data_IF_138826540528
#
_entry.id   IF_138826540528
#
_cell.length_a   1.000
_cell.length_b   1.000
_cell.length_c   1.000
_cell.angle_alpha   90.00
_cell.angle_beta   90.00
_cell.angle_gamma   90.00
#
_symmetry.space_group_name_H-M   'P 1'
#
loop_
_entity.id
_entity.type
_entity.pdbx_description
1 polymer ?
#
# COMPACT_ATOMS: atom_id res chain seq x y z
N UNK A 1 16.42 10.92 -2.55
CA UNK A 1 16.84 9.59 -3.10
C UNK A 1 17.01 8.82 -2.20
N UNK A 2 16.38 7.14 -1.78
CA UNK A 2 16.04 6.52 -0.86
C UNK A 2 17.36 5.73 -0.52
N UNK A 3 18.10 5.98 0.37
CA UNK A 3 18.93 4.63 1.49
C UNK A 3 18.65 3.73 1.18
N UNK A 4 19.26 2.99 0.44
CA UNK A 4 19.06 1.12 0.39
C UNK A 4 19.92 0.43 0.99
N UNK A 5 19.43 -0.23 2.05
CA UNK A 5 19.65 -0.94 3.09
C UNK A 5 20.26 -2.15 2.42
N UNK A 6 21.84 -2.46 1.60
CA UNK A 6 21.72 -3.71 1.51
C UNK A 6 21.96 -4.67 2.36
N UNK A 7 22.29 -4.89 3.91
CA UNK A 7 22.77 -5.57 4.64
C UNK A 7 21.26 -6.67 4.44
N UNK A 8 20.06 -5.43 4.42
CA UNK A 8 18.65 -6.34 4.41
C UNK A 8 18.25 -7.14 3.58
N UNK A 9 19.08 -7.16 2.36
CA UNK A 9 18.67 -8.12 1.24
C UNK A 9 20.09 -8.81 1.00
N UNK A 10 21.65 -9.27 1.38
CA UNK A 10 22.06 -9.85 1.93
C UNK A 10 21.71 -10.86 2.85
N UNK A 11 21.09 -10.29 4.02
CA UNK A 11 21.03 -10.79 5.30
C UNK A 11 19.42 -10.65 5.48
N UNK A 12 18.32 -11.71 5.22
CA UNK A 12 17.31 -10.77 5.45
C UNK A 12 16.59 -10.71 6.77
N UNK A 13 17.80 -11.79 7.52
CA UNK A 13 17.01 -11.35 9.15
C UNK A 13 17.44 -10.36 9.65
N UNK A 14 18.51 -9.44 9.10
CA UNK A 14 19.05 -8.22 9.45
C UNK A 14 17.83 -6.92 9.58
N UNK A 15 17.16 -6.58 10.29
CA UNK A 15 15.91 -5.49 10.77
C UNK A 15 16.61 -4.61 11.43
N UNK A 16 16.65 -3.28 10.38
CA UNK A 16 16.74 -2.28 11.41
C UNK A 16 16.16 -1.52 11.21
N UNK A 17 15.61 -0.60 12.53
CA UNK A 17 15.22 0.50 12.82
C UNK A 17 15.97 1.91 11.87
N UNK A 18 14.69 2.41 11.17
CA UNK A 18 15.24 3.60 10.86
C UNK A 18 14.72 4.61 12.04
N UNK A 19 15.93 5.40 12.28
CA UNK A 19 15.99 6.68 13.48
C UNK A 19 16.89 7.28 13.03
N UNK A 20 16.11 8.83 13.69
CA UNK A 20 17.21 10.15 13.76
C UNK A 20 16.10 10.76 14.72
N UNK A 21 17.16 11.15 16.10
CA UNK A 21 16.98 11.45 17.18
C UNK A 21 16.73 13.18 17.19
N UNK A 22 17.16 13.53 16.11
CA UNK A 22 16.69 15.24 16.33
C UNK A 22 16.18 15.72 15.25
N UNK A 23 15.41 14.66 14.03
CA UNK A 23 14.51 15.12 13.30
C UNK A 23 13.42 15.62 13.34
N UNK A 24 12.90 17.00 12.78
CA UNK A 24 11.52 17.53 13.27
C UNK A 24 10.58 17.38 12.00
N UNK A 25 11.16 17.10 10.65
CA UNK A 25 10.35 16.64 9.57
C UNK A 25 10.92 14.83 9.51
N UNK A 26 10.25 13.85 9.67
CA UNK A 26 10.46 12.73 9.39
C UNK A 26 9.85 11.66 8.52
N UNK A 27 9.44 12.42 7.59
CA UNK A 27 8.56 11.93 6.23
C UNK A 27 9.47 11.16 5.15
N UNK A 28 11.04 11.71 5.22
CA UNK A 28 11.53 10.82 4.24
C UNK A 28 12.18 9.79 5.12
N UNK A 29 11.94 9.71 6.29
CA UNK A 29 11.81 8.68 7.90
C UNK A 29 11.27 7.53 7.39
N UNK A 30 10.03 8.06 7.06
CA UNK A 30 9.23 7.11 7.15
C UNK A 30 9.09 5.95 5.45
N UNK A 31 9.57 6.96 4.70
CA UNK A 31 9.55 6.24 3.24
C UNK A 31 10.78 5.38 3.02
N UNK A 32 11.74 6.17 3.56
CA UNK A 32 13.15 4.78 3.72
C UNK A 32 12.24 3.50 4.54
N UNK A 33 11.92 3.92 5.92
CA UNK A 33 11.89 2.86 6.18
C UNK A 33 10.79 1.59 5.79
N UNK A 34 9.21 2.16 5.18
CA UNK A 34 8.87 1.19 4.44
C UNK A 34 10.03 1.17 3.00
N UNK A 35 10.09 1.32 2.10
CA UNK A 35 11.08 0.80 0.92
C UNK A 35 11.87 -0.11 1.11
N UNK A 36 12.52 -0.26 2.25
CA UNK A 36 13.59 -1.01 2.96
C UNK A 36 12.95 -2.34 3.59
N UNK A 37 11.76 -2.01 3.68
CA UNK A 37 10.79 -3.01 4.59
C UNK A 37 11.57 -2.97 6.36
N UNK A 38 11.99 -2.21 6.80
CA UNK A 38 12.85 -1.40 8.14
C UNK A 38 11.87 -1.03 8.85
N UNK A 39 12.13 -1.33 10.27
CA UNK A 39 11.51 -0.87 11.56
C UNK A 39 11.84 0.59 11.61
N UNK A 40 10.61 1.50 12.12
CA UNK A 40 10.55 2.62 12.33
C UNK A 40 10.71 3.37 13.83
N UNK A 41 11.88 4.13 14.64
CA UNK A 41 11.79 4.16 15.71
C UNK A 41 11.86 6.17 15.72
N UNK A 42 10.23 6.76 16.73
CA UNK A 42 10.55 8.06 16.18
C UNK A 42 10.97 8.41 17.62
N UNK A 43 11.69 9.34 18.22
CA UNK A 43 11.92 10.16 19.57
C UNK A 43 10.92 11.03 19.43
N UNK A 44 10.21 11.24 20.77
CA UNK A 44 9.34 12.51 20.83
C UNK A 44 10.08 13.00 22.21
N UNK A 45 10.95 11.88 23.00
CA UNK A 45 11.96 12.72 23.96
C UNK A 45 13.01 12.62 23.97
N UNK A 46 14.11 13.53 23.63
CA UNK A 46 15.17 13.22 23.49
C UNK A 46 16.14 14.23 24.10
N UNK A 47 16.19 13.89 25.64
CA UNK A 47 16.97 14.34 26.37
C UNK A 47 16.56 15.81 27.21
N UNK A 48 15.19 16.10 26.84
CA UNK A 48 14.30 17.55 27.89
C UNK A 48 14.08 17.98 26.20
N UNK A 49 14.60 17.80 24.92
CA UNK A 49 14.45 18.08 24.00
C UNK A 49 12.74 17.46 23.41
N UNK A 50 11.50 17.95 23.48
CA UNK A 50 10.45 17.84 23.35
C UNK A 50 9.90 17.89 22.01
N UNK A 51 10.30 16.85 20.99
CA UNK A 51 10.03 16.60 19.69
C UNK A 51 8.73 16.03 19.28
N UNK A 52 7.31 16.83 19.21
CA UNK A 52 6.29 16.38 19.34
C UNK A 52 6.15 16.01 17.40
N UNK A 53 5.08 14.92 17.48
CA UNK A 53 4.82 14.27 15.93
C UNK A 53 3.44 15.52 15.65
N UNK A 54 3.70 15.99 14.48
CA UNK A 54 2.88 16.54 14.23
C UNK A 54 1.60 15.83 13.58
N UNK A 55 -0.08 15.99 13.82
CA UNK A 55 -0.91 15.07 12.92
C UNK A 55 -0.53 14.66 11.55
N UNK A 56 0.19 15.60 10.47
CA UNK A 56 0.26 15.19 9.32
C UNK A 56 0.91 13.45 9.54
N UNK A 57 2.29 13.71 9.89
CA UNK A 57 3.29 13.00 10.07
C UNK A 57 2.62 11.54 10.98
N UNK A 58 2.02 12.15 11.84
CA UNK A 58 1.05 10.87 12.47
C UNK A 58 0.40 9.95 11.79
N UNK A 59 -0.29 10.96 10.45
CA UNK A 59 -0.82 9.93 9.81
C UNK A 59 0.09 8.81 8.83
N UNK A 60 1.08 9.38 8.68
CA UNK A 60 2.43 9.29 7.38
C UNK A 60 2.59 7.49 8.40
N UNK A 61 3.16 7.76 9.56
CA UNK A 61 2.99 6.97 10.58
C UNK A 61 2.55 5.95 10.74
N UNK A 62 1.17 6.00 10.94
CA UNK A 62 -0.12 5.30 11.16
C UNK A 62 -0.26 4.05 9.60
N UNK A 63 -0.30 4.99 8.85
CA UNK A 63 -0.28 4.02 7.30
C UNK A 63 1.01 3.01 7.23
N UNK A 64 2.45 3.84 7.08
CA UNK A 64 3.55 2.96 7.39
C UNK A 64 2.82 1.63 8.38
N UNK A 65 2.98 2.07 9.46
CA UNK A 65 2.79 0.87 10.40
C UNK A 65 1.26 -0.07 9.89
N UNK A 66 0.15 0.35 9.27
CA UNK A 66 -0.65 -0.83 8.90
C UNK A 66 -0.09 -1.58 7.45
N UNK A 67 0.67 -1.02 6.79
CA UNK A 67 1.12 -1.62 5.53
C UNK A 67 2.34 -2.48 6.28
N UNK A 68 3.00 -2.32 6.92
CA UNK A 68 3.81 -3.19 7.32
C UNK A 68 3.37 -4.32 7.95
N UNK A 69 2.24 -4.19 8.74
CA UNK A 69 1.59 -5.18 9.69
C UNK A 69 0.89 -5.93 8.65
N UNK A 70 0.29 -5.72 7.90
CA UNK A 70 -1.00 -6.46 7.29
C UNK A 70 0.05 -7.07 6.01
N UNK A 71 1.21 -6.81 5.42
CA UNK A 71 2.10 -7.12 4.49
C UNK A 71 3.47 -7.85 5.41
N UNK A 72 3.69 -8.24 7.05
CA UNK A 72 4.71 -8.57 7.52
C UNK A 72 5.07 -10.09 7.09
N UNK A 73 4.48 -11.01 6.36
CA UNK A 73 4.45 -12.56 5.74
C UNK A 73 5.47 -11.83 4.32
N UNK A 74 5.46 -10.82 3.95
CA UNK A 74 6.19 -10.55 2.72
C UNK A 74 7.48 -9.78 3.44
N UNK A 75 7.18 -8.58 4.05
CA UNK A 75 8.86 -7.57 4.69
C UNK A 75 9.27 -8.47 5.76
N UNK A 76 8.92 -9.89 5.64
CA UNK A 76 9.79 -10.60 6.73
C UNK A 76 10.14 -12.01 5.90
N UNK A 77 10.06 -11.52 4.24
CA UNK A 77 10.73 -12.80 3.54
C UNK A 77 12.15 -12.99 3.39
N UNK A 78 12.51 -14.44 3.74
CA UNK A 78 13.83 -14.94 3.26
C UNK A 78 14.58 -14.33 1.67
N UNK A 79 13.90 -13.99 1.06
CA UNK A 79 13.97 -13.91 -0.75
C UNK A 79 13.93 -12.40 -1.00
N UNK A 80 14.09 -11.64 -0.38
CA UNK A 80 13.98 -10.03 -0.80
C UNK A 80 14.88 -9.43 -2.11
N UNK A 81 14.37 -8.92 -3.09
CA UNK A 81 14.98 -8.66 -4.35
C UNK A 81 15.19 -6.95 -3.88
N UNK A 82 16.44 -6.10 -3.85
CA UNK A 82 16.75 -4.72 -4.06
C UNK A 82 16.69 -4.63 -5.52
N UNK A 83 15.88 -3.31 -5.72
CA UNK A 83 16.54 -2.53 -7.12
C UNK A 83 15.53 -2.76 -8.46
N UNK A 84 15.12 -3.55 -7.96
CA UNK A 84 14.08 -4.60 -9.76
C UNK A 84 14.43 -3.85 -10.68
N UNK A 85 14.44 -4.42 -11.74
CA UNK A 85 14.02 -3.42 -13.18
C UNK A 85 12.56 -2.96 -13.64
N UNK A 86 12.63 -1.38 -13.64
CA UNK A 86 11.77 -0.87 -14.27
C UNK A 86 12.03 -0.12 -15.57
N UNK A 87 10.91 0.82 -15.70
CA UNK A 87 10.69 1.04 -16.95
C UNK A 87 11.08 2.88 -16.67
N UNK A 88 11.75 3.25 -15.95
CA UNK A 88 11.37 4.10 -15.44
C UNK A 88 12.89 4.97 -14.95
N UNK A 89 13.38 5.79 -15.52
CA UNK A 89 14.75 6.23 -14.63
C UNK A 89 15.22 6.34 -13.13
N UNK A 90 13.82 7.61 -13.24
CA UNK A 90 13.33 8.27 -11.67
C UNK A 90 12.65 7.50 -10.50
N UNK A 91 12.64 5.93 -10.75
CA UNK A 91 12.18 5.31 -9.82
C UNK A 91 13.16 3.87 -9.25
N UNK A 92 13.00 3.96 -7.96
CA UNK A 92 13.28 2.91 -7.13
C UNK A 92 12.52 1.89 -6.91
N UNK A 93 13.08 0.59 -7.08
CA UNK A 93 11.75 -0.08 -6.41
C UNK A 93 12.21 -1.83 -5.85
N UNK A 94 11.75 -2.32 -4.89
CA UNK A 94 11.96 -2.98 -4.06
C UNK A 94 11.12 -4.07 -4.05
N UNK A 95 11.12 -5.39 -3.99
CA UNK A 95 10.25 -6.35 -4.31
C UNK A 95 10.81 -7.65 -2.96
N UNK A 96 9.23 -7.93 -2.47
CA UNK A 96 9.18 -8.62 -0.87
C UNK A 96 8.39 -10.05 -1.58
N UNK A 97 8.60 -11.02 -2.46
CA UNK A 97 8.21 -11.90 -3.09
C UNK A 97 7.62 -13.18 -1.65
N UNK A 98 6.42 -13.70 -1.75
CA UNK A 98 6.19 -14.67 -0.89
C UNK A 98 5.08 -15.68 -1.87
N UNK A 99 5.37 -16.43 -1.01
CA UNK A 99 3.69 -17.61 -2.18
C UNK A 99 2.57 -16.46 -1.85
N UNK A 100 2.02 -16.98 -3.38
CA UNK A 100 0.57 -15.97 -4.03
C UNK A 100 0.71 -14.88 -3.33
N UNK A 101 2.12 -13.92 -2.89
CA UNK A 101 1.94 -12.23 -2.75
C UNK A 101 3.18 -11.90 -2.77
N UNK A 102 3.27 -10.50 -3.53
CA UNK A 102 4.15 -9.93 -4.00
C UNK A 102 4.24 -8.24 -3.19
N UNK A 103 4.99 -7.68 -2.45
CA UNK A 103 4.55 -6.17 -2.35
C UNK A 103 6.45 -5.73 -2.97
N UNK A 104 5.76 -4.51 -3.26
CA UNK A 104 6.64 -3.99 -4.08
C UNK A 104 6.58 -2.17 -3.57
N UNK A 105 7.02 -1.96 -3.06
CA UNK A 105 7.62 -0.33 -2.23
C UNK A 105 8.33 0.34 -3.17
N UNK A 106 7.49 1.68 -4.07
CA UNK A 106 8.15 2.10 -5.37
C UNK A 106 8.24 3.53 -4.41
N UNK A 107 9.67 4.16 -4.58
CA UNK A 107 10.12 5.45 -5.03
C UNK A 107 10.19 5.93 -5.61
N UNK A 108 9.66 7.42 -5.97
CA UNK A 108 10.01 8.75 -7.11
C UNK A 108 10.99 9.18 -6.82
N UNK A 109 12.00 9.31 -7.54
CA UNK A 109 13.15 10.48 -6.78
C UNK A 109 13.14 12.26 -7.87
N UNK A 110 13.22 13.15 -7.00
CA UNK A 110 13.30 14.37 -7.41
C UNK A 110 12.10 14.87 -8.37
N UNK A 111 10.98 14.35 -7.29
CA UNK A 111 9.39 14.94 -7.56
C UNK A 111 9.16 16.26 -7.62
N UNK A 112 10.07 17.23 -7.07
CA UNK A 112 9.67 17.98 -6.72
C UNK A 112 10.74 19.34 -7.68
N UNK A 113 12.04 18.73 -8.14
CA UNK A 113 12.60 19.25 -9.04
C UNK A 113 12.71 19.86 -10.38
N UNK A 114 11.41 19.21 -11.20
CA UNK A 114 11.63 18.88 -12.50
C UNK A 114 9.99 20.15 -13.02
N UNK A 115 10.16 20.72 -14.20
CA UNK A 115 8.48 21.27 -14.31
C UNK A 115 7.36 20.38 -14.35
N UNK A 116 6.32 20.96 -13.90
CA UNK A 116 4.91 19.86 -13.58
C UNK A 116 5.04 18.78 -14.48
N UNK A 117 4.84 19.07 -15.70
CA UNK A 117 4.43 18.55 -16.70
C UNK A 117 5.21 16.84 -17.27
N UNK A 118 6.82 16.72 -16.47
CA UNK A 118 8.36 16.00 -17.00
C UNK A 118 7.75 15.20 -16.29
N UNK A 119 7.55 15.06 -15.35
CA UNK A 119 7.68 14.47 -13.85
C UNK A 119 6.09 13.29 -13.36
N UNK A 120 5.07 13.75 -14.06
CA UNK A 120 3.78 12.94 -13.85
C UNK A 120 4.19 11.25 -13.95
N UNK A 121 3.97 10.75 -13.11
CA UNK A 121 3.77 9.36 -12.64
C UNK A 121 2.82 8.27 -13.32
N UNK A 122 3.06 8.44 -14.33
CA UNK A 122 1.37 8.02 -15.35
C UNK A 122 1.95 7.10 -16.31
N UNK A 123 1.13 6.18 -16.43
CA UNK A 123 2.11 5.21 -17.19
C UNK A 123 2.46 3.42 -17.17
N UNK A 124 3.15 2.93 -17.77
CA UNK A 124 4.00 2.18 -17.27
C UNK A 124 5.19 2.19 -16.56
N UNK A 125 5.57 1.06 -15.14
CA UNK A 125 6.54 1.73 -14.62
C UNK A 125 7.58 0.46 -14.57
N UNK A 126 6.88 -0.77 -14.40
CA UNK A 126 7.08 -2.46 -13.72
C UNK A 126 6.91 -3.21 -15.03
N UNK A 127 7.61 -4.12 -15.34
CA UNK A 127 7.19 -5.71 -16.15
C UNK A 127 7.00 -6.59 -14.53
N UNK A 128 6.09 -7.32 -15.04
CA UNK A 128 5.86 -8.77 -13.98
C UNK A 128 6.16 -9.93 -14.57
N UNK A 129 6.27 -11.25 -14.23
CA UNK A 129 6.24 -12.09 -14.61
C UNK A 129 5.02 -13.36 -13.87
N UNK A 130 3.87 -12.44 -13.26
CA UNK A 130 2.80 -13.29 -12.39
C UNK A 130 2.16 -13.78 -13.08
N UNK A 131 1.28 -14.97 -13.14
CA UNK A 131 -0.08 -15.43 -13.43
C UNK A 131 -1.23 -13.96 -13.84
N UNK A 132 -2.07 -14.65 -14.75
CA UNK A 132 -2.90 -13.52 -15.18
C UNK A 132 -3.98 -13.75 -14.36
N UNK A 133 -4.23 -14.30 -13.12
CA UNK A 133 -5.14 -14.10 -11.98
C UNK A 133 -4.54 -13.35 -11.24
N UNK A 134 -3.31 -12.84 -10.88
CA UNK A 134 -3.10 -11.71 -10.33
C UNK A 134 -4.04 -10.15 -10.30
N UNK A 135 -3.91 -9.33 -9.45
CA UNK A 135 -4.23 -7.77 -9.58
C UNK A 135 -3.23 -7.23 -8.62
N UNK A 136 -3.22 -6.00 -9.06
CA UNK A 136 -2.13 -5.34 -8.13
C UNK A 136 -3.36 -4.18 -7.61
N UNK A 137 -2.82 -3.88 -6.74
CA UNK A 137 -3.38 -2.65 -5.55
C UNK A 137 -2.11 -1.78 -4.93
N UNK A 138 -2.02 -0.65 -5.49
CA UNK A 138 -1.42 0.34 -4.16
C UNK A 138 -1.42 0.90 -3.04
N UNK A 139 -1.32 0.11 -1.86
CA UNK A 139 -2.22 0.06 -0.64
C UNK A 139 -1.73 1.26 0.17
N UNK A 140 -0.59 2.50 -0.32
CA UNK A 140 -0.14 3.78 0.34
C UNK A 140 -1.41 4.48 -0.37
N UNK A 141 -1.47 4.67 -1.64
CA UNK A 141 -2.38 5.53 -2.32
C UNK A 141 -3.61 4.78 -2.57
N UNK A 142 -4.04 3.84 -2.07
CA UNK A 142 -5.64 3.39 -2.54
C UNK A 142 -6.13 3.49 -3.57
N UNK A 143 -5.09 2.75 -4.41
CA UNK A 143 -4.93 2.37 -6.80
C UNK A 143 -5.55 1.28 -7.03
N UNK A 144 -6.14 0.60 -7.51
CA UNK A 144 -5.83 -0.13 -8.48
C UNK A 144 -5.20 -0.25 -9.11
N UNK A 145 -3.54 -1.10 -9.82
CA UNK A 145 -3.12 -0.85 -10.39
C UNK A 145 -3.04 -1.53 -11.79
N UNK A 146 -3.74 -1.20 -12.44
CA UNK A 146 -3.92 -1.70 -14.02
C UNK A 146 -2.99 -2.47 -14.58
N UNK A 147 -2.98 -3.43 -15.51
CA UNK A 147 -1.91 -4.38 -16.12
C UNK A 147 -2.23 -4.17 -17.50
N UNK A 148 -1.37 -4.01 -18.35
CA UNK A 148 -1.39 -4.20 -19.95
C UNK A 148 -0.59 -4.71 -20.41
N UNK A 149 -0.41 -6.02 -21.67
CA UNK A 149 -0.09 -6.76 -22.31
C UNK A 149 0.60 -6.18 -23.63
N UNK A 150 2.15 -6.07 -23.23
CA UNK A 150 3.12 -5.80 -24.36
C UNK A 150 4.06 -6.58 -24.58
N UNK A 151 4.08 -7.37 -26.05
CA UNK A 151 4.84 -7.72 -26.16
C UNK A 151 5.46 -8.74 -25.65
N UNK A 152 4.11 -9.82 -25.35
CA UNK A 152 3.94 -11.31 -24.40
C UNK A 152 4.72 -10.34 -22.54
N UNK A 153 4.84 -9.50 -22.45
CA UNK A 153 4.83 -9.36 -20.33
C UNK A 153 3.99 -8.66 -19.99
N UNK A 154 3.72 -8.72 -19.34
CA UNK A 154 2.86 -7.72 -18.20
C UNK A 154 3.21 -6.69 -17.74
N UNK A 155 2.80 -5.50 -18.30
CA UNK A 155 3.43 -3.93 -17.56
C UNK A 155 2.45 -3.76 -16.72
N UNK A 156 2.66 -3.28 -15.16
CA UNK A 156 2.60 -2.51 -14.60
C UNK A 156 1.96 -0.56 -14.72
N UNK A 157 1.06 -0.21 -14.68
CA UNK A 157 0.91 1.20 -15.03
C UNK A 157 0.18 1.95 -13.67
N UNK A 158 0.70 3.51 -13.75
CA UNK A 158 0.00 4.28 -12.60
C UNK A 158 -1.14 4.78 -13.59
N UNK A 159 -2.33 4.69 -13.03
CA UNK A 159 -3.53 5.00 -13.81
C UNK A 159 -3.84 6.36 -13.72
N UNK A 160 -3.01 7.25 -12.63
CA UNK A 160 -3.42 8.76 -12.07
C UNK A 160 -2.07 8.66 -11.35
N UNK A 161 -1.38 10.15 -11.27
CA UNK A 161 -0.28 10.69 -10.59
C UNK A 161 -0.50 10.62 -9.10
N UNK A 162 0.10 9.60 -8.36
CA UNK A 162 -0.22 9.07 -7.27
C UNK A 162 0.48 10.28 -6.10
N UNK A 163 -0.38 10.78 -5.29
CA UNK A 163 0.14 11.95 -4.11
C UNK A 163 0.76 12.65 -3.69
N UNK A 164 2.15 11.36 -3.56
CA UNK A 164 3.65 10.85 -2.69
C UNK A 164 3.94 10.47 -3.45
N UNK A 165 5.44 10.81 -3.39
CA UNK A 165 6.68 10.28 -4.19
C UNK A 165 6.71 8.90 -3.43
N UNK A 166 6.10 8.35 -2.46
CA UNK A 166 5.97 6.93 -2.22
C UNK A 166 4.60 6.29 -2.90
N UNK A 167 4.80 4.98 -3.18
CA UNK A 167 4.03 4.10 -3.45
C UNK A 167 4.56 3.14 -3.35
N UNK A 168 2.96 1.97 -2.36
CA UNK A 168 3.44 0.56 -2.23
C UNK A 168 2.42 -0.46 -3.00
N UNK A 169 2.97 -0.86 -4.25
CA UNK A 169 2.32 -1.98 -4.82
C UNK A 169 2.29 -3.14 -4.37
N UNK A 170 1.35 -3.88 -4.27
CA UNK A 170 0.86 -5.21 -3.70
C UNK A 170 0.05 -5.99 -4.80
N UNK A 171 0.70 -6.95 -4.97
CA UNK A 171 0.44 -8.40 -6.15
C UNK A 171 -0.19 -9.34 -5.72
N UNK A 172 -1.47 -10.10 -5.76
CA UNK A 172 -2.19 -11.10 -4.85
C UNK A 172 -3.13 -11.83 -6.40
N UNK A 173 -3.42 -12.92 -6.26
CA UNK A 173 -4.68 -13.87 -6.88
C UNK A 173 -5.78 -12.81 -6.54
N UNK A 174 -6.87 -13.07 -7.71
CA UNK A 174 -7.81 -12.36 -7.44
C UNK A 174 -8.71 -13.33 -6.25
N UNK A 175 -9.13 -12.87 -5.31
CA UNK A 175 -9.91 -13.59 -4.55
C UNK A 175 -11.11 -13.07 -4.11
N UNK A 176 -11.55 -11.51 -3.87
CA UNK A 176 -12.92 -11.00 -3.70
C UNK A 176 -13.24 -10.29 -5.01
N UNK A 177 -14.84 -10.41 -4.79
CA UNK A 177 -15.23 -9.88 -5.60
C UNK A 177 -16.43 -8.69 -5.17
N UNK A 178 -16.38 -7.84 -5.31
CA UNK A 178 -17.57 -6.63 -4.89
C UNK A 178 -18.23 -5.80 -5.88
N UNK A 179 -19.57 -6.01 -5.64
CA UNK A 179 -20.68 -5.47 -6.60
C UNK A 179 -21.57 -4.06 -5.65
N UNK A 180 -22.24 -3.30 -6.08
CA UNK A 180 -23.29 -2.21 -5.92
C UNK A 180 -24.58 -2.38 -6.41
N UNK A 181 -25.25 -3.15 -5.58
CA UNK A 181 -26.52 -3.42 -6.17
C UNK A 181 -27.66 -2.02 -5.45
N UNK A 182 -28.34 -1.08 -5.74
CA UNK A 182 -28.94 -0.35 -5.52
C UNK A 182 -28.16 0.25 -4.25
N UNK A 183 -28.13 0.34 -2.96
CA UNK A 183 -27.82 0.63 -1.77
C UNK A 183 -27.00 -0.45 -0.61
N UNK A 184 -27.15 -1.62 -1.58
CA UNK A 184 -26.09 -2.47 -0.89
C UNK A 184 -24.88 -2.74 -1.85
N UNK A 185 -23.91 -3.25 -0.85
CA UNK A 185 -22.80 -3.41 -1.46
C UNK A 185 -22.31 -5.16 -0.95
N UNK A 186 -22.35 -6.15 -2.22
CA UNK A 186 -22.58 -7.58 -2.22
C UNK A 186 -21.26 -7.89 -1.80
N UNK A 187 -20.70 -8.65 -1.17
CA UNK A 187 -19.22 -9.39 -1.23
C UNK A 187 -19.17 -10.90 -1.34
N UNK A 188 -17.99 -11.14 -1.94
CA UNK A 188 -17.72 -12.90 -2.01
C UNK A 188 -16.75 -12.94 -2.65
N UNK A 189 -15.88 -14.04 -2.11
CA UNK A 189 -14.93 -14.74 -1.81
C UNK A 189 -14.84 -15.62 -2.99
N UNK A 190 -13.52 -16.18 -3.77
CA UNK A 190 -13.75 -17.42 -4.90
C UNK A 190 -12.50 -17.78 -3.97
N UNK A 191 -12.45 -18.88 -3.18
CA UNK A 191 -10.97 -19.57 -2.78
C UNK A 191 -10.60 -18.71 -1.27
N UNK A 192 -11.32 -18.52 -0.39
CA UNK A 192 -11.36 -17.83 0.80
C UNK A 192 -10.21 -18.82 1.58
N UNK A 193 -9.33 -18.24 2.56
CA UNK A 193 -8.27 -19.11 3.15
C UNK A 193 -9.22 -19.36 4.34
N UNK A 194 -8.95 -20.86 5.04
CA UNK A 194 -9.57 -20.73 6.57
C UNK A 194 -9.49 -19.65 7.73
N UNK A 195 -10.22 -19.36 8.48
CA UNK A 195 -10.09 -18.92 9.16
C UNK A 195 -9.65 -17.34 8.39
N UNK A 196 -10.37 -16.48 7.47
CA UNK A 196 -10.12 -15.52 6.80
C UNK A 196 -11.52 -14.54 7.36
N UNK A 197 -11.24 -13.46 7.18
CA UNK A 197 -11.86 -11.82 7.22
C UNK A 197 -11.74 -11.21 5.95
N UNK A 198 -13.28 -10.38 6.48
CA UNK A 198 -13.42 -9.46 5.51
C UNK A 198 -13.33 -8.13 6.00
N UNK A 199 -12.34 -7.14 6.46
CA UNK A 199 -12.79 -5.68 6.81
C UNK A 199 -12.89 -4.61 5.95
N UNK A 200 -13.75 -4.20 6.16
CA UNK A 200 -14.39 -2.61 5.21
C UNK A 200 -14.01 -1.32 5.82
N UNK A 201 -13.13 -0.50 5.19
CA UNK A 201 -12.45 0.67 5.69
C UNK A 201 -13.01 1.85 5.12
N UNK A 202 -12.88 2.73 5.50
CA UNK A 202 -13.27 3.70 4.34
C UNK A 202 -12.23 4.88 4.37
N UNK A 203 -11.44 5.44 3.62
CA UNK A 203 -10.57 6.57 3.64
C UNK A 203 -10.68 7.82 3.65
N UNK A 204 -10.21 8.77 4.68
CA UNK A 204 -10.19 10.00 5.27
C UNK A 204 -9.56 10.83 3.86
N UNK A 205 -10.12 11.32 2.61
CA UNK A 205 -9.64 12.24 1.82
C UNK A 205 -8.68 13.21 2.24
N UNK A 206 -8.90 14.00 3.22
CA UNK A 206 -7.38 15.51 3.91
C UNK A 206 -6.73 14.46 4.53
N UNK A 207 -6.63 13.27 5.72
CA UNK A 207 -6.18 12.69 6.04
C UNK A 207 -4.88 11.48 5.69
N UNK A 208 -5.60 10.86 4.71
CA UNK A 208 -5.60 9.50 3.33
C UNK A 208 -5.53 8.34 4.75
N UNK A 209 -6.30 8.73 5.91
CA UNK A 209 -6.66 7.84 7.19
C UNK A 209 -7.74 7.03 6.66
N UNK A 210 -7.67 5.79 7.14
CA UNK A 210 -8.50 4.65 6.94
C UNK A 210 -9.39 4.07 8.24
N UNK A 211 -10.02 4.36 8.13
CA UNK A 211 -11.37 3.83 9.51
C UNK A 211 -12.04 2.83 9.22
N UNK A 212 -11.72 1.79 9.59
CA UNK A 212 -12.54 0.18 9.93
C UNK A 212 -13.79 0.98 10.09
N UNK A 213 -15.14 0.45 9.54
CA UNK A 213 -15.88 0.36 9.90
C UNK A 213 -17.19 -0.76 9.64
N UNK A 214 -16.78 -2.12 9.19
CA UNK A 214 -17.18 -3.31 9.39
C UNK A 214 -16.44 -4.56 9.01
N UNK A 215 -16.70 -5.60 10.05
CA UNK A 215 -15.88 -7.11 9.46
C UNK A 215 -16.82 -7.98 9.17
N UNK A 216 -16.59 -8.73 8.24
CA UNK A 216 -17.80 -9.66 7.83
C UNK A 216 -16.82 -11.46 7.68
N UNK A 217 -17.24 -12.36 7.86
CA UNK A 217 -16.72 -13.26 7.32
C UNK A 217 -15.98 -14.06 6.15
N UNK A 218 -14.74 -14.58 5.95
CA UNK A 218 -14.10 -14.62 4.70
C UNK A 218 -15.05 -15.09 3.72
N UNK A 219 -15.73 -15.77 3.83
CA UNK A 219 -16.66 -16.23 2.44
C UNK A 219 -17.70 -14.88 1.93
N UNK A 220 -17.79 -13.93 2.72
CA UNK A 220 -18.63 -12.62 1.91
C UNK A 220 -19.49 -11.92 2.82
N UNK A 221 -20.53 -11.33 2.05
CA UNK A 221 -21.59 -11.25 3.29
C UNK A 221 -22.06 -9.99 2.31
N UNK A 222 -23.30 -9.04 2.79
CA UNK A 222 -24.08 -8.06 2.25
C UNK A 222 -24.02 -6.85 3.07
N UNK A 223 -23.52 -5.55 2.58
CA UNK A 223 -23.69 -4.54 3.62
C UNK A 223 -24.54 -3.57 2.78
N UNK A 224 -25.30 -2.47 4.06
CA UNK A 224 -25.89 -1.59 3.44
C UNK A 224 -24.90 -0.33 3.60
N UNK A 225 -24.69 0.44 2.33
CA UNK A 225 -24.04 1.54 2.08
C UNK A 225 -24.29 2.42 3.46
N UNK A 226 -25.57 2.66 4.22
CA UNK A 226 -25.54 3.76 5.11
C UNK A 226 -24.59 3.52 6.22
N UNK A 227 -24.61 1.90 6.37
CA UNK A 227 -23.46 1.41 7.45
C UNK A 227 -22.43 2.08 7.55
N UNK A 228 -21.72 2.69 6.22
CA UNK A 228 -20.37 2.78 6.10
C UNK A 228 -20.08 4.17 6.66
N UNK A 229 -21.40 4.92 6.20
CA UNK A 229 -21.04 6.51 7.24
C UNK A 229 -20.50 7.65 6.04
N UNK A 230 -20.92 6.78 4.90
CA UNK A 230 -20.39 7.80 3.87
C UNK A 230 -20.92 9.33 4.07
N UNK A 231 -20.23 10.06 4.83
CA UNK A 231 -20.63 11.90 4.64
C UNK A 231 -19.18 12.15 3.96
N UNK A 232 -18.33 11.92 4.07
CA UNK A 232 -17.06 12.27 3.89
C UNK A 232 -15.91 11.33 2.94
N UNK A 233 -15.53 10.02 2.59
CA UNK A 233 -15.24 9.15 1.99
C UNK A 233 -15.10 9.45 0.36
N UNK A 234 -14.00 8.93 -0.44
CA UNK A 234 -14.37 8.87 -1.75
C UNK A 234 -14.00 7.33 -1.98
N UNK A 235 -13.05 6.38 -0.90
CA UNK A 235 -12.97 5.22 -1.56
C UNK A 235 -13.14 4.38 0.00
N UNK A 236 -13.71 3.35 -0.63
CA UNK A 236 -13.73 2.04 0.36
C UNK A 236 -13.23 0.82 0.10
N UNK A 237 -12.53 0.64 0.72
CA UNK A 237 -11.60 -0.41 0.88
C UNK A 237 -12.22 -1.93 1.09
N UNK A 238 -12.18 -2.87 0.71
CA UNK A 238 -12.50 -4.00 0.90
C UNK A 238 -10.94 -5.49 1.17
N UNK A 239 -11.01 -5.58 1.85
CA UNK A 239 -9.73 -6.50 2.21
C UNK A 239 -10.04 -7.39 3.10
N UNK A 240 -9.56 -8.47 2.42
CA UNK A 240 -9.48 -9.90 2.85
C UNK A 240 -8.15 -10.17 3.62
N UNK A 241 -8.54 -10.69 5.04
CA UNK A 241 -7.36 -11.07 5.75
C UNK A 241 -7.49 -12.43 6.66
N UNK A 242 -6.31 -12.69 6.47
CA UNK A 242 -6.04 -14.10 7.23
C UNK A 242 -5.25 -13.84 8.26
N UNK A 243 -5.59 -13.63 10.02
CA UNK A 243 -5.86 -13.16 11.22
C UNK A 243 -5.31 -11.52 10.53
N UNK A 244 -3.81 -11.31 10.47
CA UNK A 244 -3.96 -9.68 10.54
C UNK A 244 -3.28 -9.92 8.46
N UNK A 245 -2.99 -10.38 8.00
CA UNK A 245 -2.15 -10.91 7.01
C UNK A 245 -3.24 -10.55 5.67
N UNK A 246 -2.92 -9.52 4.89
CA UNK A 246 -3.70 -9.25 3.99
C UNK A 246 -3.23 -10.14 3.21
N UNK A 247 -4.42 -10.56 2.57
CA UNK A 247 -4.34 -12.19 0.87
C UNK A 247 -4.91 -11.28 -0.23
N UNK A 248 -5.49 -10.43 -0.10
CA UNK A 248 -6.76 -9.50 -1.10
C UNK A 248 -7.35 -8.12 -0.92
N UNK A 249 -6.96 -7.03 -1.26
CA UNK A 249 -7.61 -5.90 -1.68
C UNK A 249 -8.91 -5.70 -2.59
N UNK A 250 -9.92 -4.79 -2.85
CA UNK A 250 -10.08 -4.36 -3.21
C UNK A 250 -10.64 -2.66 -3.09
N UNK A 251 -10.14 -1.58 -4.13
CA UNK A 251 -10.52 -0.29 -3.79
C UNK A 251 -11.35 -0.06 -4.79
N UNK A 252 -12.87 0.34 -3.93
CA UNK A 252 -14.51 1.10 -4.62
C UNK A 252 -14.07 2.52 -4.41
N UNK A 253 -14.48 3.35 -5.34
CA UNK A 253 -14.91 4.36 -5.63
C UNK A 253 -16.02 4.89 -5.40
N UNK A 254 -16.64 5.41 -4.50
CA UNK A 254 -17.71 5.82 -4.74
C UNK A 254 -18.54 7.33 -5.34
N UNK A 255 -17.61 7.97 -5.56
CA UNK A 255 -17.29 9.19 -5.89
C UNK A 255 -18.46 10.50 -5.03
N UNK A 256 -18.96 11.18 -5.28
CA UNK A 256 -20.00 12.49 -5.01
C UNK A 256 -21.53 11.82 -5.36
N UNK A 257 -21.79 10.77 -4.60
CA UNK A 257 -23.12 10.29 -4.39
C UNK A 257 -23.67 10.44 -3.52
N UNK A 258 -24.46 11.63 -3.12
CA UNK A 258 -25.16 11.61 -2.20
C UNK A 258 -26.16 10.65 -1.45
N UNK A 259 -26.01 9.41 -0.96
CA UNK A 259 -26.82 8.35 -0.66
C UNK A 259 -27.94 8.69 -0.19
#
# INVERSE_FOLDING_TARGET
>A
MPTVDLLRFVIPEHIVFNTLRAMRNRENLVYNALFNGNGLLVWEDNFGDIIRVPPQERALIQRYRRIMHENRDAFLTDNPVPLVKNLRPDLYINAFPVDKKCVWPVYQNGREEAPWESKKLIGPFMEVADPESWHYVDVWNHQTIPMEKDNGRNRLLFPEEPDSPMSCVVGFPACLKAATEGRQLRISTSGAPENSSIRINTVNNLTWLEEERLELPGEGGTVELSQLNLVYPHLVLVKLLQGDILKDELVLNFGWKKF
#
